data_IF_165137292384
#
_entry.id   IF_165137292384
#
_cell.length_a   1.000
_cell.length_b   1.000
_cell.length_c   1.000
_cell.angle_alpha   90.00
_cell.angle_beta   90.00
_cell.angle_gamma   90.00
#
_symmetry.space_group_name_H-M   'P 1'
#
loop_
_entity.id
_entity.type
_entity.pdbx_description
1 polymer ?
#
# COMPACT_ATOMS: atom_id res chain seq x y z
N UNK A 1 -4.88 -1.79 -11.17
CA UNK A 1 -3.67 -2.28 -11.83
C UNK A 1 -3.62 -1.43 -12.91
N UNK A 2 -2.69 -1.97 -13.57
CA UNK A 2 -2.18 -1.01 -15.11
C UNK A 2 -2.43 -2.35 -15.77
N UNK A 3 -2.51 -1.98 -17.11
CA UNK A 3 -2.91 -2.82 -18.36
C UNK A 3 -2.17 -3.70 -19.39
N UNK A 4 -2.60 -4.63 -19.49
CA UNK A 4 -1.00 -5.44 -19.81
C UNK A 4 -0.22 -5.35 -21.20
N UNK A 5 -0.89 -4.61 -22.16
CA UNK A 5 -0.17 -4.08 -23.48
C UNK A 5 0.42 -2.89 -22.91
N UNK A 6 0.35 -2.28 -21.98
CA UNK A 6 1.31 -0.66 -21.51
C UNK A 6 2.87 -1.37 -21.55
N UNK A 7 3.85 -0.83 -21.86
CA UNK A 7 5.28 -0.99 -21.55
C UNK A 7 5.90 -0.18 -20.54
N UNK A 8 6.85 -0.98 -20.37
CA UNK A 8 8.15 -0.23 -19.28
C UNK A 8 9.35 -0.39 -19.91
N UNK A 9 9.61 0.65 -19.52
CA UNK A 9 11.79 0.86 -19.81
C UNK A 9 12.84 -0.23 -18.69
N UNK A 10 13.42 -0.87 -19.47
CA UNK A 10 14.66 -1.75 -18.89
C UNK A 10 15.54 -1.04 -19.31
N UNK A 11 16.24 -1.13 -17.42
CA UNK A 11 17.57 -0.48 -17.72
C UNK A 11 18.87 -1.25 -18.42
N UNK A 12 18.49 -2.25 -18.92
CA UNK A 12 19.38 -2.99 -19.45
C UNK A 12 19.31 -2.56 -20.91
N UNK A 13 17.92 -1.73 -21.36
CA UNK A 13 17.42 -1.60 -23.11
C UNK A 13 16.53 -1.78 -23.33
N UNK A 14 15.76 -0.85 -24.15
CA UNK A 14 14.27 -1.69 -24.59
C UNK A 14 13.30 -1.74 -23.80
N UNK A 15 11.91 -2.12 -24.47
CA UNK A 15 10.78 -1.86 -23.33
C UNK A 15 9.98 -3.23 -23.16
N UNK A 16 9.23 -3.50 -22.56
CA UNK A 16 8.42 -4.65 -21.61
C UNK A 16 7.01 -4.76 -21.87
N UNK A 17 6.72 -5.23 -22.51
CA UNK A 17 4.70 -5.27 -22.01
C UNK A 17 4.69 -5.31 -20.75
N UNK A 18 3.67 -4.42 -19.95
CA UNK A 18 3.50 -4.99 -18.28
C UNK A 18 3.12 -6.52 -18.25
N UNK A 19 2.34 -7.17 -18.55
CA UNK A 19 1.79 -8.47 -18.92
C UNK A 19 2.98 -9.83 -19.39
N UNK A 20 4.10 -9.48 -19.31
CA UNK A 20 5.15 -10.23 -19.77
C UNK A 20 6.47 -9.37 -19.14
N UNK A 21 5.95 -8.57 -17.77
CA UNK A 21 7.20 -8.67 -16.82
C UNK A 21 7.51 -9.94 -15.63
N UNK A 22 8.39 -10.14 -15.12
CA UNK A 22 8.71 -10.77 -14.18
C UNK A 22 9.73 -10.34 -13.23
N UNK A 23 9.88 -10.90 -12.09
CA UNK A 23 10.41 -10.18 -11.03
C UNK A 23 12.09 -10.25 -11.07
N UNK A 24 12.04 -9.88 -10.97
CA UNK A 24 13.69 -9.11 -11.00
C UNK A 24 14.05 -8.66 -12.38
N UNK A 25 13.31 -7.85 -12.77
CA UNK A 25 13.60 -7.11 -13.87
C UNK A 25 13.65 -5.80 -13.56
N UNK A 26 15.12 -5.14 -14.26
CA UNK A 26 15.18 -4.06 -13.11
C UNK A 26 14.67 -2.51 -14.33
N UNK A 27 14.04 -2.15 -14.22
CA UNK A 27 13.35 -0.67 -14.95
C UNK A 27 13.48 0.67 -14.31
N UNK A 28 13.45 1.44 -15.14
CA UNK A 28 13.23 2.83 -14.41
C UNK A 28 12.17 3.62 -13.77
N UNK A 29 12.63 3.91 -12.89
CA UNK A 29 11.19 4.79 -12.36
C UNK A 29 11.93 6.15 -11.81
N UNK A 30 10.90 7.17 -10.96
CA UNK A 30 11.12 8.21 -10.82
C UNK A 30 11.37 8.31 -9.14
N UNK A 31 12.95 9.19 -8.82
CA UNK A 31 12.88 9.56 -7.36
C UNK A 31 11.83 10.30 -6.51
N UNK A 32 11.52 9.78 -5.73
CA UNK A 32 10.52 10.50 -4.53
C UNK A 32 10.38 12.32 -4.78
N UNK A 33 10.76 12.76 -5.51
CA UNK A 33 11.05 14.24 -5.41
C UNK A 33 9.95 14.30 -6.99
N UNK A 34 9.96 13.48 -7.67
CA UNK A 34 10.20 13.10 -9.21
C UNK A 34 10.76 13.93 -10.44
N UNK A 35 11.70 14.18 -10.15
CA UNK A 35 12.73 14.99 -10.63
C UNK A 35 13.29 14.03 -11.66
N UNK A 36 13.97 12.97 -11.43
CA UNK A 36 15.47 12.30 -11.76
C UNK A 36 14.70 10.74 -11.93
N UNK A 37 15.10 10.35 -12.96
CA UNK A 37 15.13 8.75 -13.15
C UNK A 37 16.02 7.59 -12.33
N UNK A 38 15.39 6.84 -11.19
CA UNK A 38 16.06 6.10 -10.71
C UNK A 38 16.30 4.82 -11.65
N UNK A 39 16.96 3.81 -11.11
CA UNK A 39 17.11 2.53 -11.26
C UNK A 39 16.23 1.92 -10.17
N UNK A 40 15.32 0.80 -10.66
CA UNK A 40 14.69 -0.12 -9.43
C UNK A 40 14.28 -1.52 -10.21
N UNK A 41 13.94 -1.77 -9.32
CA UNK A 41 13.43 -3.60 -9.50
C UNK A 41 11.74 -3.98 -9.51
N UNK A 42 11.51 -4.96 -10.22
CA UNK A 42 9.83 -5.84 -10.23
C UNK A 42 10.40 -6.62 -8.76
N UNK A 43 9.93 -6.41 -7.64
CA UNK A 43 9.80 -7.37 -6.65
C UNK A 43 9.28 -8.32 -6.75
N UNK A 44 7.60 -8.29 -7.27
CA UNK A 44 6.59 -9.25 -6.96
C UNK A 44 5.51 -8.81 -7.67
N UNK A 45 4.68 -9.72 -8.34
CA UNK A 45 3.08 -9.26 -8.93
C UNK A 45 2.50 -9.96 -8.28
N UNK A 46 1.77 -9.24 -7.60
CA UNK A 46 0.82 -10.09 -6.70
C UNK A 46 -0.71 -10.32 -7.11
N UNK A 47 -1.04 -9.50 -8.33
CA UNK A 47 -1.94 -9.37 -8.71
C UNK A 47 -2.08 -9.06 -10.16
N UNK A 48 -2.67 -10.44 -10.66
CA UNK A 48 -3.17 -10.40 -12.79
C UNK A 48 -3.70 -10.99 -12.60
N UNK A 49 -4.56 -10.77 -13.95
CA UNK A 49 -5.59 -11.80 -13.94
C UNK A 49 -5.45 -11.32 -15.72
N UNK A 50 -4.96 -12.05 -17.08
CA UNK A 50 -4.62 -11.67 -18.55
C UNK A 50 -5.40 -11.69 -18.85
N UNK A 51 -6.70 -12.71 -19.10
CA UNK A 51 -8.03 -12.87 -19.18
C UNK A 51 -9.02 -12.19 -19.00
N UNK A 52 -8.69 -11.28 -17.80
CA UNK A 52 -10.17 -10.85 -17.09
C UNK A 52 -10.39 -9.37 -17.50
N UNK A 53 -11.57 -9.24 -18.05
CA UNK A 53 -11.66 -7.78 -18.50
C UNK A 53 -11.99 -7.23 -16.94
N UNK A 54 -10.86 -5.48 -17.07
CA UNK A 54 -11.30 -4.73 -16.18
C UNK A 54 -11.74 -3.32 -17.07
N UNK A 55 -11.86 -2.10 -16.16
CA UNK A 55 -12.33 -0.76 -16.49
C UNK A 55 -10.90 -0.33 -16.20
N UNK A 56 -10.70 0.66 -17.14
CA UNK A 56 -9.51 1.55 -16.87
C UNK A 56 -9.62 2.98 -17.31
N UNK A 57 -9.11 4.07 -16.93
CA UNK A 57 -9.08 5.25 -17.32
C UNK A 57 -7.73 5.39 -17.93
N UNK A 58 -7.57 5.71 -19.40
CA UNK A 58 -6.36 6.21 -20.25
C UNK A 58 -6.70 7.46 -21.16
N UNK A 59 -5.48 7.80 -19.89
CA UNK A 59 -4.94 9.34 -20.16
C UNK A 59 -4.56 9.05 -21.41
N UNK A 60 -4.08 10.38 -21.92
CA UNK A 60 -3.72 10.51 -23.48
C UNK A 60 -3.02 12.01 -23.26
N UNK A 61 -1.80 12.21 -23.32
CA UNK A 61 -1.32 13.32 -23.00
C UNK A 61 -1.04 13.97 -24.45
N UNK A 62 -0.46 15.63 -24.25
CA UNK A 62 -0.42 16.61 -25.53
C UNK A 62 0.58 15.77 -26.67
N UNK A 63 1.27 15.31 -26.00
CA UNK A 63 2.43 14.68 -26.60
C UNK A 63 2.47 13.04 -27.38
N UNK A 64 0.80 12.59 -27.26
CA UNK A 64 0.70 11.64 -27.34
C UNK A 64 0.75 10.00 -26.57
N UNK A 65 1.24 10.60 -25.91
CA UNK A 65 2.15 9.81 -24.77
C UNK A 65 0.44 9.05 -23.80
N UNK A 66 0.44 7.63 -23.62
CA UNK A 66 -0.71 7.22 -23.18
C UNK A 66 -0.68 6.31 -21.79
N UNK A 67 -1.19 6.58 -20.93
CA UNK A 67 -1.38 5.26 -19.83
C UNK A 67 -2.53 4.71 -19.44
N UNK A 68 -3.10 3.09 -18.99
CA UNK A 68 -4.36 2.92 -18.77
C UNK A 68 -4.39 2.49 -17.49
N UNK A 69 -5.23 2.94 -16.14
CA UNK A 69 -4.83 2.65 -15.04
C UNK A 69 -6.10 2.08 -14.88
N UNK A 70 -7.07 1.20 -13.84
CA UNK A 70 -7.60 0.92 -13.17
C UNK A 70 -8.63 2.53 -12.13
N UNK A 71 -9.70 2.58 -11.92
CA UNK A 71 -9.77 3.26 -10.87
C UNK A 71 -9.31 4.01 -9.53
N UNK A 72 -9.20 3.10 -9.10
CA UNK A 72 -8.41 3.27 -7.55
C UNK A 72 -6.73 2.80 -7.62
N UNK A 73 -6.07 3.02 -8.84
CA UNK A 73 -5.04 3.09 -9.38
C UNK A 73 -4.15 4.36 -8.91
N UNK A 74 -3.12 4.67 -8.24
CA UNK A 74 -2.58 6.05 -8.20
C UNK A 74 -1.95 6.18 -9.23
N UNK A 75 -1.52 7.39 -9.72
CA UNK A 75 -0.83 8.25 -10.64
C UNK A 75 -0.33 9.67 -10.04
N UNK A 76 1.05 9.59 -10.57
CA UNK A 76 1.74 10.57 -10.20
C UNK A 76 1.21 12.28 -10.73
N UNK A 77 0.98 13.13 -10.19
CA UNK A 77 0.27 14.27 -10.72
C UNK A 77 0.89 15.73 -10.13
N UNK A 78 0.19 16.20 -10.74
CA UNK A 78 0.05 18.06 -10.26
C UNK A 78 -0.90 18.61 -10.95
N UNK A 79 -1.50 19.55 -10.26
CA UNK A 79 -2.36 20.21 -10.51
C UNK A 79 -1.77 21.35 -11.50
N UNK A 80 -2.25 22.10 -12.57
CA UNK A 80 -2.09 23.64 -12.97
C UNK A 80 -1.55 24.31 -12.34
N UNK A 81 -0.60 25.48 -12.24
CA UNK A 81 -0.27 26.70 -11.55
C UNK A 81 0.15 26.08 -10.17
N UNK A 82 0.20 24.51 -9.84
CA UNK A 82 1.16 24.29 -8.47
C UNK A 82 2.23 23.76 -8.96
N UNK A 83 3.13 23.76 -8.20
CA UNK A 83 4.37 23.29 -8.30
C UNK A 83 4.86 21.32 -7.30
N UNK A 84 3.78 21.08 -6.84
CA UNK A 84 3.73 19.79 -5.47
C UNK A 84 3.27 18.97 -6.29
N UNK A 85 4.13 17.88 -6.45
CA UNK A 85 3.46 16.92 -6.77
C UNK A 85 2.37 16.02 -5.73
N UNK A 86 1.55 15.38 -5.93
CA UNK A 86 0.77 14.65 -5.94
C UNK A 86 0.71 13.41 -6.05
N UNK A 87 -0.02 12.28 -5.56
CA UNK A 87 -0.09 11.48 -6.22
C UNK A 87 -1.80 10.90 -5.27
N UNK A 88 -2.28 10.73 -6.72
CA UNK A 88 -4.04 10.87 -6.47
C UNK A 88 -4.22 9.50 -7.37
N UNK A 89 -5.65 8.86 -7.04
CA UNK A 89 -6.82 7.94 -7.98
C UNK A 89 -7.09 8.34 -9.25
N UNK A 90 -6.50 7.25 -10.14
CA UNK A 90 -6.98 7.72 -11.28
C UNK A 90 -8.32 8.19 -11.74
N UNK A 91 -9.11 7.94 -11.17
CA UNK A 91 -10.99 8.26 -11.30
C UNK A 91 -10.96 10.01 -10.90
N UNK A 92 -9.56 10.36 -10.03
CA UNK A 92 -9.69 11.61 -9.45
C UNK A 92 -9.20 12.18 -10.34
N UNK A 93 -8.08 12.18 -11.80
CA UNK A 93 -7.23 12.78 -12.93
C UNK A 93 -8.66 13.71 -13.16
N UNK A 94 -7.97 14.99 -13.74
CA UNK A 94 -8.94 15.85 -14.42
C UNK A 94 -8.23 16.46 -15.61
N UNK A 95 -8.46 17.32 -16.68
CA UNK A 95 -7.41 17.87 -17.16
C UNK A 95 -6.86 18.92 -17.12
N UNK A 96 -7.42 19.71 -15.61
CA UNK A 96 -6.66 20.64 -15.09
C UNK A 96 -5.46 19.80 -13.84
N UNK A 97 -4.92 18.73 -14.83
CA UNK A 97 -3.64 17.72 -13.93
C UNK A 97 -3.07 17.95 -15.46
N UNK A 98 -1.18 17.98 -14.87
CA UNK A 98 -0.29 17.41 -15.47
C UNK A 98 0.23 16.26 -15.19
N UNK A 99 0.79 15.39 -16.24
CA UNK A 99 1.36 14.06 -15.44
C UNK A 99 3.04 14.25 -15.22
N UNK A 100 3.48 13.47 -14.86
CA UNK A 100 5.05 13.70 -14.77
C UNK A 100 5.43 12.50 -15.84
N UNK A 101 6.41 12.70 -16.65
CA UNK A 101 7.07 12.02 -17.84
C UNK A 101 8.78 12.41 -17.46
N UNK A 102 9.77 11.57 -16.95
CA UNK A 102 11.45 11.66 -17.09
C UNK A 102 11.66 12.89 -16.00
N UNK A 103 10.95 13.43 -15.35
CA UNK A 103 11.52 14.63 -14.14
C UNK A 103 10.78 15.63 -14.99
N UNK A 104 9.87 15.98 -16.00
CA UNK A 104 9.47 16.98 -16.49
C UNK A 104 7.64 16.82 -16.34
N UNK A 105 6.60 18.20 -16.62
CA UNK A 105 5.45 17.56 -16.43
C UNK A 105 4.91 17.91 -17.90
N UNK A 106 4.10 17.05 -18.46
CA UNK A 106 3.20 17.03 -19.40
C UNK A 106 1.56 17.09 -19.26
N UNK A 107 0.95 17.91 -20.08
CA UNK A 107 -0.43 18.38 -19.94
C UNK A 107 -1.30 17.00 -20.58
N UNK A 108 -2.53 16.89 -20.15
CA UNK A 108 -3.49 15.64 -20.63
C UNK A 108 -4.25 16.88 -21.72
N UNK A 109 -4.50 15.84 -22.92
CA UNK A 109 -5.09 15.89 -24.13
C UNK A 109 -6.17 15.22 -24.18
N UNK A 110 -6.31 14.31 -23.58
CA UNK A 110 -7.90 13.12 -23.22
C UNK A 110 -7.70 12.38 -22.24
N UNK A 111 -9.14 12.01 -21.26
CA UNK A 111 -9.08 10.87 -20.45
C UNK A 111 -10.51 10.03 -20.83
N UNK A 112 -10.38 8.65 -21.65
CA UNK A 112 -11.05 7.98 -22.02
C UNK A 112 -11.23 6.45 -20.95
N UNK A 113 -12.60 6.40 -20.69
CA UNK A 113 -12.73 4.82 -19.77
C UNK A 113 -13.32 4.02 -20.85
N UNK A 114 -12.46 3.09 -20.56
CA UNK A 114 -13.19 1.62 -21.88
C UNK A 114 -12.90 0.63 -20.81
N UNK A 115 -13.73 -0.82 -21.26
CA UNK A 115 -12.94 -2.00 -20.54
C UNK A 115 -12.15 -2.47 -21.63
N UNK A 116 -11.32 -2.78 -20.88
CA UNK A 116 -10.03 -3.78 -21.53
C UNK A 116 -9.71 -5.20 -20.94
N UNK A 117 -8.83 -5.94 -21.67
CA UNK A 117 -8.58 -7.59 -21.24
C UNK A 117 -6.95 -7.45 -20.73
N UNK A 118 -7.15 -7.95 -19.42
CA UNK A 118 -5.62 -8.01 -18.81
C UNK A 118 -5.11 -6.87 -17.49
N UNK A 119 -5.14 -7.38 -16.68
CA UNK A 119 -4.86 -6.05 -15.75
C UNK A 119 -3.61 -6.67 -14.98
N UNK A 120 -2.39 -6.04 -14.13
CA UNK A 120 -1.01 -6.78 -13.88
C UNK A 120 -1.02 -5.60 -12.79
N UNK A 121 -0.82 -5.79 -11.70
CA UNK A 121 -0.01 -4.86 -10.10
C UNK A 121 1.50 -5.24 -10.01
N UNK A 122 2.46 -5.56 -10.87
CA UNK A 122 3.83 -5.37 -10.31
C UNK A 122 4.29 -4.22 -9.32
N UNK A 123 4.29 -4.56 -8.12
CA UNK A 123 5.51 -3.80 -7.45
C UNK A 123 6.82 -3.32 -7.55
N UNK A 124 7.37 -2.55 -7.20
CA UNK A 124 8.92 -2.07 -7.10
C UNK A 124 9.74 -1.68 -5.77
N UNK A 125 10.93 -1.97 -5.68
CA UNK A 125 11.67 -1.24 -4.26
C UNK A 125 11.64 0.00 -3.94
N UNK A 126 11.07 0.86 -4.68
CA UNK A 126 11.10 2.60 -4.37
C UNK A 126 9.11 2.73 -4.22
N UNK A 127 8.37 2.06 -5.30
CA UNK A 127 6.77 1.86 -4.84
C UNK A 127 6.68 2.77 -6.15
N UNK A 128 7.38 3.29 -7.06
CA UNK A 128 7.21 4.04 -8.28
C UNK A 128 7.42 3.36 -9.87
N UNK A 129 6.58 3.06 -10.58
CA UNK A 129 6.64 2.55 -12.25
C UNK A 129 7.30 3.53 -12.89
N UNK A 130 7.44 3.54 -14.31
CA UNK A 130 7.60 4.67 -15.42
C UNK A 130 6.90 3.58 -16.74
N UNK A 131 4.99 3.84 -16.80
CA UNK A 131 4.61 3.29 -17.80
C UNK A 131 4.39 3.90 -18.74
N UNK A 132 5.01 3.60 -19.61
CA UNK A 132 4.75 4.19 -21.42
C UNK A 132 5.10 5.68 -21.07
N UNK A 133 6.31 6.50 -20.29
CA UNK A 133 6.97 7.46 -19.59
C UNK A 133 6.44 7.78 -18.86
N UNK A 134 5.10 7.52 -18.60
CA UNK A 134 4.67 8.11 -17.78
C UNK A 134 4.59 7.91 -15.86
N UNK A 135 5.01 8.74 -15.31
CA UNK A 135 5.52 8.38 -13.51
C UNK A 135 4.31 7.78 -12.71
N UNK A 136 4.05 6.16 -12.04
CA UNK A 136 2.83 6.37 -11.52
C UNK A 136 3.57 5.76 -10.23
N UNK A 137 2.27 5.41 -9.40
CA UNK A 137 2.57 4.37 -8.08
C UNK A 137 2.24 2.77 -8.60
N UNK A 138 2.99 2.03 -7.61
CA UNK A 138 2.61 0.76 -7.93
C UNK A 138 1.44 0.23 -7.12
N UNK A 139 0.88 1.13 -6.33
CA UNK A 139 -0.29 0.74 -5.55
C UNK A 139 -1.74 1.09 -6.09
N UNK A 140 -2.52 0.35 -6.08
CA UNK A 140 -4.05 0.56 -5.55
C UNK A 140 -4.58 0.38 -3.93
N UNK A 141 -5.09 1.21 -4.34
CA UNK A 141 -6.69 1.49 -2.80
C UNK A 141 -7.88 2.01 -2.88
N UNK A 142 -8.75 1.00 -2.86
CA UNK A 142 -10.06 1.30 -2.70
C UNK A 142 -10.28 2.21 -1.47
N UNK A 143 -9.42 2.27 -0.07
CA UNK A 143 -9.73 2.35 1.04
C UNK A 143 -9.29 3.72 1.31
N UNK A 144 -8.98 4.55 0.11
CA UNK A 144 -8.12 5.96 0.28
C UNK A 144 -6.93 6.22 1.45
N UNK A 145 -6.51 5.25 1.74
CA UNK A 145 -5.13 5.05 2.15
C UNK A 145 -3.92 5.81 1.18
N UNK A 146 -3.19 6.87 1.86
CA UNK A 146 -2.07 7.51 1.06
C UNK A 146 -1.21 6.88 0.49
N UNK A 147 -0.66 6.97 -0.17
CA UNK A 147 0.79 6.49 -0.97
C UNK A 147 1.89 5.66 0.03
N UNK A 148 2.73 6.66 1.00
CA UNK A 148 3.59 6.40 1.65
C UNK A 148 3.15 5.76 3.05
N UNK A 149 1.59 5.27 3.39
CA UNK A 149 1.17 4.02 4.44
C UNK A 149 1.37 3.00 3.57
N UNK A 150 0.67 3.21 2.29
CA UNK A 150 0.97 1.23 1.55
C UNK A 150 2.35 0.83 1.32
N UNK A 151 3.35 1.98 1.27
CA UNK A 151 4.23 1.65 1.48
C UNK A 151 5.21 1.06 2.55
N UNK A 152 4.63 1.39 3.10
CA UNK A 152 5.17 1.25 4.50
C UNK A 152 4.53 -0.18 5.12
N UNK A 153 2.98 -0.32 4.82
CA UNK A 153 3.08 -1.82 4.71
C UNK A 153 3.34 -2.69 3.60
N UNK A 154 3.70 -2.27 2.38
CA UNK A 154 4.96 -3.34 1.94
C UNK A 154 6.09 -3.33 2.68
N UNK A 155 6.82 -2.79 3.45
CA UNK A 155 7.83 -2.47 4.18
C UNK A 155 8.81 -4.24 4.22
N UNK A 156 7.99 -4.95 4.85
CA UNK A 156 8.28 -6.45 5.83
C UNK A 156 8.45 -7.44 3.96
N UNK A 157 7.80 -7.18 3.25
CA UNK A 157 8.10 -7.93 1.90
C UNK A 157 9.37 -7.34 1.24
N UNK A 158 9.61 -6.19 1.16
CA UNK A 158 10.86 -5.60 0.73
C UNK A 158 12.14 -5.78 1.70
N UNK A 159 11.88 -5.99 2.70
CA UNK A 159 12.60 -6.01 3.90
C UNK A 159 13.36 -8.04 3.86
N UNK A 160 12.37 -8.47 3.43
CA UNK A 160 12.17 -9.96 3.05
C UNK A 160 13.48 -10.41 2.09
N UNK A 161 12.67 -9.64 0.65
CA UNK A 161 13.71 -9.41 -0.78
C UNK A 161 15.55 -9.09 -0.13
N UNK A 162 15.07 -8.11 0.34
CA UNK A 162 16.99 -7.43 0.64
C UNK A 162 17.81 -8.39 1.34
N UNK A 163 17.25 -9.14 2.57
CA UNK A 163 18.00 -10.28 3.26
C UNK A 163 18.36 -11.55 2.61
N UNK A 164 16.75 -11.92 1.67
CA UNK A 164 17.36 -12.87 0.88
C UNK A 164 18.46 -12.82 -0.08
N UNK A 165 18.29 -11.95 -0.82
CA UNK A 165 19.37 -11.74 -1.83
C UNK A 165 21.16 -11.58 -0.92
N UNK A 166 20.99 -11.06 0.47
CA UNK A 166 21.97 -10.71 0.97
C UNK A 166 22.86 -12.06 1.61
N UNK A 167 21.64 -12.75 1.94
CA UNK A 167 21.94 -14.13 2.35
C UNK A 167 22.79 -15.28 1.60
N UNK A 168 21.78 -15.44 0.57
CA UNK A 168 21.71 -16.23 -0.93
C UNK A 168 22.31 -16.06 -2.09
N UNK A 169 23.00 -13.83 -1.82
CA UNK A 169 23.35 -13.68 -3.40
C UNK A 169 22.41 -13.08 -4.49
N UNK A 170 23.34 -11.65 -4.63
CA UNK A 170 22.11 -10.80 -5.53
C UNK A 170 21.88 -11.67 -6.19
N UNK A 171 21.88 -12.70 -6.88
CA UNK A 171 20.83 -13.03 -8.08
C UNK A 171 20.08 -14.43 -7.48
N UNK A 172 19.53 -14.20 -6.53
CA UNK A 172 18.18 -14.82 -5.87
C UNK A 172 17.21 -14.27 -6.19
N UNK A 173 16.33 -14.91 -6.38
CA UNK A 173 14.98 -13.89 -6.47
C UNK A 173 14.02 -14.86 -5.94
N UNK A 174 13.57 -14.68 -4.55
CA UNK A 174 12.82 -14.99 -3.61
C UNK A 174 11.29 -15.03 -4.32
N UNK A 175 10.82 -14.50 -4.96
CA UNK A 175 9.31 -14.61 -5.55
C UNK A 175 9.16 -14.64 -7.36
N UNK A 176 10.41 -15.22 -7.63
CA UNK A 176 10.19 -15.87 -9.21
C UNK A 176 9.86 -17.10 -8.78
N UNK A 177 9.20 -17.11 -10.16
CA UNK A 177 8.66 -18.68 -10.54
C UNK A 177 9.99 -18.88 -11.50
N UNK A 178 10.77 -19.78 -11.23
CA UNK A 178 11.77 -20.21 -12.50
C UNK A 178 10.94 -21.69 -12.82
N UNK A 179 11.28 -22.02 -13.93
CA UNK A 179 10.97 -23.03 -15.34
C UNK A 179 10.82 -24.14 -14.37
N UNK A 180 12.18 -24.22 -13.14
CA UNK A 180 12.36 -25.76 -12.86
C UNK A 180 11.95 -25.47 -11.64
N UNK A 181 11.94 -24.60 -10.52
CA UNK A 181 11.76 -24.58 -9.39
C UNK A 181 10.30 -24.17 -8.77
N UNK A 182 9.85 -24.69 -7.97
CA UNK A 182 8.64 -24.22 -7.78
C UNK A 182 8.72 -22.92 -6.47
N UNK A 183 7.74 -21.83 -6.44
CA UNK A 183 8.37 -20.66 -5.90
C UNK A 183 8.40 -21.43 -4.39
N UNK A 184 9.59 -20.52 -3.67
CA UNK A 184 9.06 -21.15 -2.41
C UNK A 184 8.21 -20.69 -1.49
N UNK A 185 8.37 -21.81 -0.74
CA UNK A 185 6.63 -22.07 0.29
C UNK A 185 6.64 -20.71 1.21
N UNK A 186 7.31 -19.67 1.76
CA UNK A 186 6.92 -18.26 2.30
C UNK A 186 6.76 -17.45 1.02
N UNK A 187 7.17 -17.49 0.07
CA UNK A 187 6.96 -16.68 -1.05
C UNK A 187 5.23 -17.01 -2.00
N UNK A 188 4.99 -18.25 -2.28
CA UNK A 188 4.04 -18.38 -2.19
C UNK A 188 2.92 -18.14 -1.15
N UNK A 189 3.00 -18.54 0.16
CA UNK A 189 2.31 -17.63 1.16
C UNK A 189 1.88 -16.29 0.82
N UNK A 190 2.88 -15.89 1.04
CA UNK A 190 2.94 -14.10 0.88
C UNK A 190 1.96 -13.91 -0.15
N UNK A 191 2.07 -14.16 -1.07
CA UNK A 191 1.88 -13.65 -2.53
C UNK A 191 0.23 -14.50 -2.44
N UNK A 192 -0.28 -15.83 -2.08
CA UNK A 192 -1.37 -15.95 -1.66
C UNK A 192 -2.23 -15.27 -0.54
N UNK A 193 -1.57 -14.91 0.04
CA UNK A 193 -2.27 -14.18 1.18
C UNK A 193 -1.62 -12.84 1.51
N UNK A 194 -1.43 -12.22 0.32
CA UNK A 194 -1.04 -10.36 0.11
C UNK A 194 -2.27 -9.74 0.62
N UNK A 195 -3.43 -10.04 0.06
CA UNK A 195 -4.86 -9.36 0.11
C UNK A 195 -4.73 -9.43 2.15
N UNK A 196 -5.08 -10.53 2.81
CA UNK A 196 -5.78 -10.94 3.70
C UNK A 196 -4.54 -9.76 4.94
N UNK A 197 -3.03 -10.18 4.68
CA UNK A 197 -2.09 -9.76 5.19
C UNK A 197 -2.57 -8.21 5.17
N UNK A 198 -1.92 -7.76 3.81
CA UNK A 198 -2.63 -6.18 3.51
C UNK A 198 -3.59 -6.01 4.12
N UNK A 199 -4.82 -5.99 4.39
CA UNK A 199 -6.41 -5.38 5.19
C UNK A 199 -5.63 -5.79 6.57
N UNK A 200 -4.82 -6.79 6.98
CA UNK A 200 -4.59 -6.78 8.78
C UNK A 200 -3.81 -5.98 9.23
N UNK A 201 -2.96 -5.31 8.28
CA UNK A 201 -2.00 -4.77 8.40
C UNK A 201 -2.51 -3.01 8.42
N UNK A 202 -3.74 -2.61 7.62
CA UNK A 202 -4.28 -1.42 7.39
C UNK A 202 -5.07 -1.51 8.13
N UNK A 203 -5.95 -2.54 9.19
CA UNK A 203 -7.29 -2.77 10.56
C UNK A 203 -5.55 -2.45 11.92
N UNK A 204 -4.82 -3.10 11.68
CA UNK A 204 -3.78 -3.77 13.20
C UNK A 204 -3.83 -2.55 13.72
N UNK A 205 -3.10 -1.40 12.98
CA UNK A 205 -3.24 -0.23 14.21
C UNK A 205 -4.59 0.26 14.85
N UNK A 206 -5.78 0.16 14.06
CA UNK A 206 -6.77 0.80 14.76
C UNK A 206 -7.86 -0.60 15.82
N UNK A 207 -6.78 -1.48 15.69
CA UNK A 207 -7.54 -2.98 16.89
C UNK A 207 -6.71 -2.26 18.02
N UNK A 208 -5.84 -2.05 18.40
CA UNK A 208 -4.68 -1.88 19.25
C UNK A 208 -4.79 -0.86 20.14
N UNK A 209 -5.53 0.39 19.59
CA UNK A 209 -6.17 1.15 20.37
C UNK A 209 -7.50 0.68 21.40
N UNK A 210 -8.16 -0.38 20.55
CA UNK A 210 -9.62 -0.42 21.03
C UNK A 210 -9.45 -1.46 21.96
N UNK A 211 -8.38 -2.44 21.68
CA UNK A 211 -7.83 -3.84 22.68
C UNK A 211 -7.74 -2.84 24.04
N UNK A 212 -6.54 -1.94 24.05
CA UNK A 212 -5.66 -1.22 24.94
C UNK A 212 -7.11 -0.61 25.99
N UNK A 213 -8.46 0.24 25.33
CA UNK A 213 -9.77 0.22 25.95
C UNK A 213 -10.41 -0.80 26.73
N UNK A 214 -10.41 -1.84 25.69
CA UNK A 214 -10.95 -2.53 26.44
C UNK A 214 -10.25 -3.26 27.53
N UNK A 215 -9.03 -3.42 27.44
CA UNK A 215 -7.98 -3.81 28.50
C UNK A 215 -8.32 -3.40 29.49
N UNK A 216 -8.15 -1.86 29.59
CA UNK A 216 -8.21 -0.64 30.12
C UNK A 216 -9.42 -0.58 31.20
N UNK A 217 -10.33 -0.88 30.37
CA UNK A 217 -11.74 -0.98 30.77
C UNK A 217 -12.24 -2.52 32.04
N UNK A 218 -11.55 -3.33 31.81
CA UNK A 218 -11.48 -4.67 32.23
C UNK A 218 -11.08 -4.47 33.52
N UNK A 219 -9.24 -3.57 33.34
CA UNK A 219 -8.61 -3.20 34.23
C UNK A 219 -8.72 -2.66 35.41
N UNK A 220 -9.77 -1.60 35.32
CA UNK A 220 -9.71 -0.48 36.37
C UNK A 220 -11.34 -0.78 36.54
N UNK A 221 -12.25 -1.24 36.23
CA UNK A 221 -13.53 -2.24 36.24
C UNK A 221 -13.43 -2.44 38.00
N UNK A 222 -12.92 -3.76 38.21
CA UNK A 222 -12.50 -4.34 39.50
C UNK A 222 -11.95 -3.68 40.39
N UNK A 223 -11.12 -2.30 40.08
CA UNK A 223 -10.80 -0.98 40.76
C UNK A 223 -11.80 -0.17 41.69
N UNK A 224 -12.94 0.20 40.51
CA UNK A 224 -13.80 0.79 41.23
C UNK A 224 -14.94 0.32 41.83
N UNK A 225 -14.80 -1.25 41.86
CA UNK A 225 -15.89 -1.86 42.49
C UNK A 225 -15.09 -1.86 43.83
N UNK A 226 -13.73 -2.53 44.19
CA UNK A 226 -13.39 -2.73 45.78
C UNK A 226 -13.30 -1.23 46.15
N UNK A 227 -13.31 -0.35 45.38
CA UNK A 227 -13.24 0.49 45.97
C UNK A 227 -14.79 1.26 46.81
N UNK A 228 -15.43 0.77 45.82
CA UNK A 228 -17.04 1.17 46.68
C UNK A 228 -17.24 -0.10 47.70
N UNK A 229 -16.64 -1.27 47.63
CA UNK A 229 -16.90 -2.01 49.00
C UNK A 229 -16.03 -1.97 50.40
N UNK A 230 -14.95 -1.31 50.03
CA UNK A 230 -14.07 -0.36 50.68
C UNK A 230 -14.87 0.30 51.77
N UNK A 231 -15.17 1.74 50.83
CA UNK A 231 -15.82 2.48 51.44
C UNK A 231 -17.68 2.30 52.16
N UNK A 232 -18.36 1.43 51.62
CA UNK A 232 -19.38 0.70 52.39
C UNK A 232 -19.06 0.09 53.64
N UNK A 233 -17.84 -0.77 53.58
CA UNK A 233 -17.27 -1.36 54.50
C UNK A 233 -16.71 -0.24 55.74
N UNK A 234 -16.19 0.72 55.54
CA UNK A 234 -15.77 2.01 56.64
C UNK A 234 -17.38 2.49 56.86
N UNK A 235 -18.27 2.78 56.24
CA UNK A 235 -19.50 3.26 57.04
C UNK A 235 -20.42 2.26 57.70
N UNK A 236 -20.23 1.01 57.29
CA UNK A 236 -20.77 0.22 58.11
C UNK A 236 -19.84 -0.15 59.48
N UNK A 237 -18.67 0.25 60.01
CA UNK A 237 -18.26 -0.14 61.13
C UNK A 237 -18.04 1.05 61.90
N UNK A 238 -18.61 2.78 61.23
CA UNK A 238 -18.32 3.89 61.85
C UNK A 238 -19.65 3.39 62.33
N UNK A 239 -20.80 3.13 62.35
CA UNK A 239 -22.18 3.32 62.07
C UNK A 239 -22.45 2.04 63.29
N UNK A 240 -21.77 1.07 63.47
CA UNK A 240 -21.70 -0.21 64.65
C UNK A 240 -20.45 0.85 65.86
N UNK A 241 -19.80 0.93 65.66
CA UNK A 241 -19.08 1.97 66.95
C UNK A 241 -20.25 3.27 67.31
N UNK A 242 -20.54 4.11 66.17
CA UNK A 242 -21.44 5.00 67.46
C UNK A 242 -22.23 4.15 68.16
N UNK A 243 -23.56 3.03 67.53
CA UNK A 243 -24.25 2.40 68.40
C UNK A 243 -23.53 2.11 69.24
N UNK A 244 -22.44 1.45 69.77
CA UNK A 244 -22.06 0.84 70.52
C UNK A 244 -21.12 1.86 71.92
N UNK A 245 -21.52 3.16 71.28
CA UNK A 245 -21.24 4.03 72.03
C UNK A 245 -22.28 4.89 73.03
N UNK A 246 -23.18 4.53 72.62
CA UNK A 246 -24.58 5.00 72.66
C UNK A 246 -25.13 4.30 73.65
N UNK A 247 -24.38 2.84 73.52
CA UNK A 247 -25.00 2.13 74.76
C UNK A 247 -24.59 2.13 76.50
N UNK A 248 -23.11 2.55 76.14
CA UNK A 248 -22.26 2.55 77.08
C UNK A 248 -22.63 3.99 77.75
N UNK A 249 -23.20 5.25 77.49
CA UNK A 249 -23.79 6.04 78.14
C UNK A 249 -25.14 6.16 79.16
#
# INVERSE_FOLDING_TARGET
>A
CYFGEDYINLVEGGRRQIGNLKTGDRVWTISNDGKRLIEDEIIVIPHAGPTIPAYFYTFTTIEGHTVSLTDSHFIVAIAKGENKIKIICASEVTLEHQLIMAGRTIGLEKIVYSIRIGFYSPITLSGYLTVNNLSTSVYVDYLHAPHDFLHQIGGPFRMYYRITRWLFGNNYIPFAMTVNEEIHPISAFIIANYQPIRLFFIIFPFMTPIMFIILFIYLVQPISFMRKKLLSFDNKMFHEQITIQSMIE
#
